data_IF_876792675547
#
_entry.id   IF_876792675547
#
_cell.length_a   1.000
_cell.length_b   1.000
_cell.length_c   1.000
_cell.angle_alpha   90.00
_cell.angle_beta   90.00
_cell.angle_gamma   90.00
#
_symmetry.space_group_name_H-M   'P 1'
#
loop_
_entity.id
_entity.type
_entity.pdbx_description
1 polymer ?
#
# COMPACT_ATOMS: atom_id res chain seq x y z
N UNK A 1 25.64 -5.22 -5.91
CA UNK A 1 24.72 -5.49 -3.87
C UNK A 1 24.50 -3.66 -4.11
N UNK A 2 25.95 -3.11 -3.57
CA UNK A 2 26.22 -1.52 -3.49
C UNK A 2 25.69 -1.07 -4.52
N UNK A 3 26.07 -0.86 -6.23
CA UNK A 3 25.18 -0.47 -6.72
C UNK A 3 23.55 -0.34 -7.16
N UNK A 4 22.94 -1.73 -6.52
CA UNK A 4 21.73 -1.36 -6.97
C UNK A 4 20.83 -1.02 -5.81
N UNK A 5 21.51 -0.99 -4.48
CA UNK A 5 21.09 0.05 -3.43
C UNK A 5 21.25 1.14 -3.59
N UNK A 6 22.43 1.81 -4.40
CA UNK A 6 22.24 3.03 -4.70
C UNK A 6 21.14 3.69 -5.50
N UNK A 7 21.19 2.63 -7.02
CA UNK A 7 19.73 3.56 -7.85
C UNK A 7 18.80 3.09 -7.05
N UNK A 8 18.55 1.95 -6.12
CA UNK A 8 17.03 2.20 -5.82
C UNK A 8 16.75 3.22 -4.11
N UNK A 9 17.93 3.50 -4.03
CA UNK A 9 18.02 4.88 -2.81
C UNK A 9 17.57 6.14 -3.70
N UNK A 10 18.25 6.37 -4.91
CA UNK A 10 18.28 7.62 -5.92
C UNK A 10 16.74 7.47 -5.81
N UNK A 11 16.38 6.34 -6.58
CA UNK A 11 14.64 6.50 -6.82
C UNK A 11 13.95 6.70 -5.54
N UNK A 12 14.43 6.55 -4.60
CA UNK A 12 13.45 7.14 -3.01
C UNK A 12 13.74 8.31 -3.50
N UNK A 13 14.95 9.14 -3.28
CA UNK A 13 15.36 10.43 -3.32
C UNK A 13 14.49 11.23 -4.23
N UNK A 14 14.39 11.10 -5.12
CA UNK A 14 13.42 11.43 -6.49
C UNK A 14 12.51 11.77 -6.30
N UNK A 15 11.92 10.90 -5.53
CA UNK A 15 10.37 11.19 -4.89
C UNK A 15 9.67 12.51 -4.12
N UNK A 16 11.21 12.69 -3.56
CA UNK A 16 10.65 13.82 -2.71
C UNK A 16 10.75 14.91 -3.67
N UNK A 17 10.35 16.51 -3.12
CA UNK A 17 10.01 17.38 -3.79
C UNK A 17 11.24 18.34 -3.93
N UNK A 18 12.02 18.14 -5.26
CA UNK A 18 13.19 18.42 -5.93
C UNK A 18 14.00 19.73 -4.95
N UNK A 19 13.00 20.99 -5.27
CA UNK A 19 12.65 22.22 -4.42
C UNK A 19 13.41 22.19 -2.96
N UNK A 20 13.09 20.91 -2.15
CA UNK A 20 13.26 20.86 -1.06
C UNK A 20 14.36 19.41 -0.76
N UNK A 21 14.84 19.20 -1.70
CA UNK A 21 16.42 17.95 -1.59
C UNK A 21 18.06 19.34 -1.14
N UNK A 22 17.77 18.66 -0.04
CA UNK A 22 19.25 19.16 0.54
C UNK A 22 20.57 18.24 0.94
N UNK A 23 21.40 18.38 0.79
CA UNK A 23 22.97 17.70 1.24
C UNK A 23 22.27 16.37 0.63
N UNK A 24 22.16 16.01 -0.93
CA UNK A 24 21.83 14.45 -1.53
C UNK A 24 22.96 13.17 -1.21
N UNK A 25 23.43 13.85 -0.81
CA UNK A 25 24.91 12.73 -0.31
C UNK A 25 24.36 12.13 1.23
N UNK A 26 24.06 12.93 2.20
CA UNK A 26 23.53 12.55 3.81
C UNK A 26 22.26 11.62 3.10
N UNK A 27 21.29 12.38 2.59
CA UNK A 27 19.90 12.04 2.55
C UNK A 27 20.00 10.27 1.57
N UNK A 28 20.80 10.06 0.76
CA UNK A 28 20.94 8.71 0.17
C UNK A 28 22.00 7.68 1.12
N UNK A 29 22.88 8.28 2.13
CA UNK A 29 23.11 7.65 3.05
C UNK A 29 22.10 7.05 4.20
N UNK A 30 21.25 8.05 4.33
CA UNK A 30 19.85 7.85 5.59
C UNK A 30 18.92 6.79 4.77
N UNK A 31 18.90 6.89 3.26
CA UNK A 31 17.91 6.12 2.86
C UNK A 31 18.81 4.74 2.91
N UNK A 32 20.04 4.45 2.46
CA UNK A 32 20.42 3.27 2.17
C UNK A 32 20.10 2.58 3.89
N UNK A 33 20.76 3.26 4.90
CA UNK A 33 20.80 2.66 6.34
C UNK A 33 19.36 2.08 6.73
N UNK A 34 18.46 3.21 6.30
CA UNK A 34 17.15 2.58 6.41
C UNK A 34 16.24 1.11 5.64
N UNK A 35 16.76 0.93 4.41
CA UNK A 35 16.90 -0.33 3.96
C UNK A 35 17.45 -1.50 4.35
N UNK A 36 18.79 -1.03 4.43
CA UNK A 36 19.79 -1.60 5.58
C UNK A 36 19.19 -2.49 6.53
N UNK A 37 18.66 -1.65 7.37
CA UNK A 37 17.35 -2.03 8.33
C UNK A 37 16.42 -2.51 8.33
N UNK A 38 15.67 -3.04 7.29
CA UNK A 38 15.28 -3.87 7.06
C UNK A 38 14.15 -3.21 6.26
N UNK A 39 13.80 -1.78 5.98
CA UNK A 39 12.74 -0.98 5.38
C UNK A 39 12.36 -1.42 4.23
N UNK A 40 11.12 -2.21 3.55
CA UNK A 40 11.03 -1.89 2.25
C UNK A 40 11.29 -0.70 1.15
N UNK A 41 12.14 -0.87 0.58
CA UNK A 41 12.22 0.08 -0.33
C UNK A 41 10.81 1.13 -1.42
N UNK A 42 9.89 0.04 -1.64
CA UNK A 42 8.83 0.59 -2.07
C UNK A 42 8.00 1.03 -1.03
N UNK A 43 7.99 0.90 0.33
CA UNK A 43 7.27 1.50 1.60
C UNK A 43 7.83 2.50 1.82
N UNK A 44 8.92 2.81 1.79
CA UNK A 44 9.89 4.40 2.65
C UNK A 44 9.24 4.93 0.74
N UNK A 45 9.54 4.93 -0.54
CA UNK A 45 9.27 5.83 -1.15
C UNK A 45 7.53 5.99 -0.96
N UNK A 46 6.47 5.30 -0.65
CA UNK A 46 5.13 5.41 -0.95
C UNK A 46 5.26 7.01 0.87
N UNK A 47 6.11 6.41 1.35
CA UNK A 47 6.32 7.33 2.91
C UNK A 47 6.45 8.79 2.21
N UNK A 48 7.41 8.92 1.22
CA UNK A 48 8.16 10.09 0.91
C UNK A 48 7.12 10.65 0.25
N UNK A 49 6.30 10.28 -0.91
CA UNK A 49 5.17 10.40 -1.50
C UNK A 49 4.31 11.43 -1.05
N UNK A 50 3.87 10.43 -0.17
CA UNK A 50 2.82 10.87 1.08
C UNK A 50 3.55 12.18 1.58
N UNK A 51 4.32 12.21 1.79
CA UNK A 51 4.93 13.45 2.68
C UNK A 51 5.05 14.98 1.27
N UNK A 52 5.56 14.33 0.75
CA UNK A 52 5.07 15.60 -0.80
C UNK A 52 4.03 15.57 -1.01
N UNK A 53 2.72 15.29 -1.03
CA UNK A 53 1.70 15.38 -1.52
C UNK A 53 1.07 16.24 -0.54
N UNK A 54 1.27 15.65 0.93
CA UNK A 54 0.87 16.79 2.27
C UNK A 54 1.77 18.37 2.26
N UNK A 55 2.66 18.13 1.50
CA UNK A 55 3.09 19.45 2.00
C UNK A 55 3.23 19.97 0.49
N UNK A 56 2.13 19.74 -0.34
CA UNK A 56 1.75 20.20 -1.53
C UNK A 56 1.45 22.24 -1.25
N UNK A 57 1.98 22.84 -2.03
CA UNK A 57 1.84 24.42 -1.44
C UNK A 57 1.78 24.88 -0.38
N UNK A 58 2.88 24.64 0.35
CA UNK A 58 3.44 24.59 1.24
C UNK A 58 4.50 25.61 1.31
N UNK A 59 5.12 26.49 1.87
CA UNK A 59 6.05 27.42 1.82
C UNK A 59 7.50 26.61 1.96
N UNK A 60 8.76 26.78 1.69
CA UNK A 60 9.66 26.30 2.11
C UNK A 60 10.39 26.24 3.60
N UNK A 61 9.62 27.47 4.07
CA UNK A 61 10.06 27.62 5.86
C UNK A 61 9.41 26.23 6.72
N UNK A 62 7.74 25.91 6.21
CA UNK A 62 7.08 24.44 6.87
C UNK A 62 7.41 23.40 6.07
N UNK A 63 8.50 23.04 5.33
CA UNK A 63 8.61 22.13 4.59
C UNK A 63 9.98 21.30 4.91
N UNK A 64 10.38 20.03 5.49
CA UNK A 64 11.84 20.01 5.91
C UNK A 64 12.45 19.26 4.33
N UNK A 65 13.37 19.93 5.01
CA UNK A 65 14.46 19.29 3.39
C UNK A 65 15.08 17.86 3.91
N UNK A 66 15.29 17.34 2.88
CA UNK A 66 15.43 15.54 3.01
C UNK A 66 16.12 15.21 3.62
N UNK A 67 17.35 15.69 4.22
CA UNK A 67 17.76 15.79 4.77
C UNK A 67 17.96 15.37 6.69
N UNK A 68 17.17 16.43 6.61
CA UNK A 68 16.63 16.53 8.25
C UNK A 68 15.42 16.21 8.05
N UNK A 69 14.48 15.56 7.00
CA UNK A 69 13.47 14.83 7.28
C UNK A 69 13.61 12.71 7.66
N UNK A 70 14.31 12.70 6.69
CA UNK A 70 14.96 11.17 6.89
C UNK A 70 15.79 11.73 8.20
N UNK A 71 16.99 11.75 8.50
CA UNK A 71 17.60 12.17 10.02
C UNK A 71 16.55 12.16 11.20
N UNK A 72 15.42 12.87 10.82
CA UNK A 72 14.33 12.90 12.05
C UNK A 72 13.55 11.48 12.10
N UNK A 73 13.77 10.69 11.34
CA UNK A 73 12.71 9.43 11.06
C UNK A 73 11.35 9.98 10.69
N UNK A 74 10.46 10.95 10.27
CA UNK A 74 9.77 11.50 10.21
C UNK A 74 8.83 10.55 9.18
N UNK A 75 9.55 9.10 8.05
CA UNK A 75 9.10 8.45 7.40
C UNK A 75 8.45 7.38 8.44
N UNK A 76 8.42 7.35 9.33
CA UNK A 76 7.91 5.75 10.23
C UNK A 76 6.67 5.69 10.74
N UNK A 77 6.33 7.35 10.98
CA UNK A 77 4.78 7.60 10.69
C UNK A 77 4.51 7.33 9.60
N UNK A 78 4.51 7.56 8.48
CA UNK A 78 3.95 6.98 6.58
C UNK A 78 4.30 6.03 5.97
N UNK A 79 4.98 5.09 6.90
CA UNK A 79 4.81 3.32 7.03
C UNK A 79 3.86 2.47 8.04
N UNK A 80 3.95 3.26 9.50
CA UNK A 80 2.84 2.93 10.13
C UNK A 80 1.28 2.72 9.37
N UNK A 81 1.11 4.24 8.92
CA UNK A 81 0.17 4.49 8.37
C UNK A 81 -0.29 3.52 6.71
N UNK A 82 0.85 2.97 5.78
CA UNK A 82 0.59 2.41 5.11
C UNK A 82 0.70 0.90 5.88
N UNK A 83 0.93 0.47 6.52
CA UNK A 83 0.54 -0.81 7.13
C UNK A 83 -0.43 -1.00 7.75
N UNK A 84 -1.22 0.41 8.38
CA UNK A 84 -2.46 0.37 8.87
C UNK A 84 -3.44 -0.01 7.57
N UNK A 85 -3.69 1.02 6.59
CA UNK A 85 -3.97 1.20 5.41
C UNK A 85 -4.27 -0.46 4.46
N UNK A 86 -3.28 -1.04 4.46
CA UNK A 86 -2.92 -2.23 3.94
C UNK A 86 -3.75 -3.05 4.96
N UNK A 87 -3.90 -3.30 6.42
CA UNK A 87 -4.19 -4.76 7.14
C UNK A 87 -5.90 -3.81 6.86
N UNK A 88 -6.27 -2.75 6.94
CA UNK A 88 -7.92 -2.40 6.59
C UNK A 88 -8.53 -2.99 5.33
N UNK A 89 -7.46 -2.49 4.44
CA UNK A 89 -7.65 -3.40 3.13
C UNK A 89 -8.14 -4.53 3.19
N UNK A 90 -7.11 -5.37 3.84
CA UNK A 90 -7.33 -6.96 3.51
C UNK A 90 -8.84 -7.37 4.27
N UNK A 91 -8.62 -6.99 5.71
CA UNK A 91 -10.04 -7.15 6.47
C UNK A 91 -11.59 -6.46 5.87
N UNK A 92 -11.22 -5.57 4.81
CA UNK A 92 -12.40 -5.43 4.36
C UNK A 92 -12.67 -6.20 3.39
N UNK A 93 -11.70 -6.31 2.84
CA UNK A 93 -11.78 -7.62 1.61
C UNK A 93 -12.37 -9.06 2.19
N UNK A 94 -11.54 -9.50 3.55
CA UNK A 94 -12.11 -10.81 4.33
C UNK A 94 -13.59 -10.57 4.05
N UNK A 95 -14.37 -9.55 4.52
CA UNK A 95 -15.07 -9.32 5.30
C UNK A 95 -16.22 -9.10 3.82
N UNK A 96 -16.13 -8.75 2.88
CA UNK A 96 -16.66 -8.80 1.59
C UNK A 96 -16.69 -10.22 1.33
N UNK A 97 -15.59 -10.97 1.08
CA UNK A 97 -16.31 -12.25 0.83
C UNK A 97 -16.70 -13.25 1.65
N UNK A 98 -16.52 -13.32 2.92
CA UNK A 98 -17.62 -14.09 3.84
C UNK A 98 -19.01 -13.30 3.50
N UNK A 99 -19.08 -12.36 3.44
CA UNK A 99 -20.95 -11.48 3.24
C UNK A 99 -21.20 -12.32 1.73
N UNK A 100 -20.42 -12.31 0.77
CA UNK A 100 -20.29 -12.92 -0.90
C UNK A 100 -20.81 -14.13 -0.36
N UNK A 101 -19.96 -14.99 0.28
CA UNK A 101 -20.41 -16.51 0.52
C UNK A 101 -21.43 -16.74 1.37
N UNK A 102 -22.12 -16.42 2.33
CA UNK A 102 -22.90 -15.90 3.45
C UNK A 102 -24.29 -15.87 2.45
N UNK A 103 -24.00 -15.02 1.19
CA UNK A 103 -25.24 -14.49 0.66
C UNK A 103 -25.50 -15.75 -0.41
N UNK A 104 -24.86 -16.56 -1.01
CA UNK A 104 -24.27 -17.83 -1.86
C UNK A 104 -25.64 -18.72 -0.75
N UNK A 105 -24.90 -19.10 0.60
CA UNK A 105 -25.06 -20.16 1.48
C UNK A 105 -26.88 -19.75 1.51
N UNK A 106 -27.16 -18.86 1.58
CA UNK A 106 -28.81 -18.62 2.09
C UNK A 106 -29.92 -18.08 1.23
N UNK A 107 -29.31 -18.31 -0.29
CA UNK A 107 -29.60 -18.26 -1.56
C UNK A 107 -29.95 -16.85 -1.73
N UNK A 108 -29.72 -15.53 -0.81
CA UNK A 108 -30.28 -14.30 -0.52
C UNK A 108 -30.12 -13.36 -1.86
N UNK A 109 -31.30 -12.68 -1.98
CA UNK A 109 -31.50 -11.75 -3.05
C UNK A 109 -30.74 -10.87 -4.02
N UNK A 110 -29.64 -10.71 -3.09
CA UNK A 110 -28.63 -9.43 -3.53
C UNK A 110 -27.58 -10.71 -4.66
N UNK A 111 -27.54 -11.89 -4.80
CA UNK A 111 -26.78 -12.67 -4.73
C UNK A 111 -26.53 -12.48 -6.70
N UNK A 112 -27.80 -11.97 -6.85
CA UNK A 112 -27.60 -11.37 -8.38
C UNK A 112 -26.87 -10.30 -8.89
N UNK A 113 -26.30 -9.78 -7.93
CA UNK A 113 -25.48 -8.52 -7.97
C UNK A 113 -23.90 -8.89 -7.48
N UNK A 114 -23.60 -10.40 -7.30
CA UNK A 114 -22.49 -11.02 -7.59
C UNK A 114 -21.97 -11.05 -8.95
N UNK A 115 -21.03 -10.18 -8.85
CA UNK A 115 -20.30 -10.59 -10.33
C UNK A 115 -19.38 -11.47 -10.81
N UNK A 116 -19.29 -12.49 -11.59
CA UNK A 116 -18.72 -13.81 -11.87
C UNK A 116 -17.13 -13.56 -11.95
N UNK A 117 -16.65 -12.36 -11.73
CA UNK A 117 -15.54 -12.54 -11.17
C UNK A 117 -15.35 -12.98 -9.75
N UNK A 118 -15.97 -12.20 -9.08
CA UNK A 118 -16.28 -12.28 -7.52
C UNK A 118 -16.83 -14.16 -7.24
N UNK A 119 -17.74 -14.30 -7.74
CA UNK A 119 -17.68 -16.03 -8.11
C UNK A 119 -15.93 -16.88 -8.47
N UNK A 120 -16.10 -16.51 -9.10
CA UNK A 120 -14.58 -17.12 -9.80
C UNK A 120 -13.25 -16.80 -8.87
N UNK A 121 -13.26 -16.10 -8.05
CA UNK A 121 -12.75 -15.41 -6.51
C UNK A 121 -12.77 -16.39 -5.94
N UNK A 122 -14.24 -16.44 -5.22
CA UNK A 122 -14.42 -17.78 -4.08
C UNK A 122 -14.43 -19.07 -4.57
N UNK A 123 -14.82 -19.16 -5.33
CA UNK A 123 -14.27 -20.97 -5.69
C UNK A 123 -12.93 -20.85 -5.77
N UNK A 124 -12.08 -20.45 -6.47
CA UNK A 124 -10.60 -20.21 -6.44
C UNK A 124 -10.23 -20.28 -4.77
N UNK A 125 -10.93 -19.74 -4.01
CA UNK A 125 -10.37 -19.89 -3.08
C UNK A 125 -11.11 -21.00 -1.93
N UNK A 126 -11.67 -21.55 -2.60
CA UNK A 126 -12.87 -23.01 -2.13
C UNK A 126 -13.40 -22.70 -1.11
N UNK A 127 -14.21 -21.36 -0.86
CA UNK A 127 -15.08 -20.42 -0.10
C UNK A 127 -16.80 -21.03 -0.02
N UNK A 128 -16.39 -21.35 -1.78
CA UNK A 128 -18.10 -22.20 -2.27
C UNK A 128 -17.82 -23.05 -3.08
N UNK A 129 -18.73 -24.28 -3.72
CA UNK A 129 -18.17 -24.88 -4.68
C UNK A 129 -19.23 -23.85 -6.37
N UNK A 130 -18.74 -25.12 -7.15
CA UNK A 130 -19.72 -24.71 -8.32
C UNK A 130 -21.41 -24.54 -8.01
N UNK A 131 -21.86 -26.09 -7.22
CA UNK A 131 -22.95 -26.19 -6.87
C UNK A 131 -23.67 -25.35 -6.21
N UNK A 132 -23.19 -24.96 -5.45
CA UNK A 132 -23.57 -23.68 -4.01
C UNK A 132 -23.76 -22.42 -5.25
N UNK A 133 -23.15 -22.56 -6.12
CA UNK A 133 -23.01 -20.81 -7.00
C UNK A 133 -24.46 -21.24 -8.23
N UNK A 134 -24.87 -22.21 -8.00
CA UNK A 134 -25.72 -22.50 -9.51
C UNK A 134 -27.03 -22.35 -8.68
N UNK A 135 -27.11 -23.20 -7.41
CA UNK A 135 -28.19 -23.45 -6.35
C UNK A 135 -28.46 -21.83 -5.78
N UNK A 136 -27.92 -21.21 -5.99
CA UNK A 136 -28.36 -19.82 -5.99
C UNK A 136 -28.54 -18.82 -7.00
N UNK A 137 -28.55 -18.99 -8.19
CA UNK A 137 -28.94 -18.97 -9.66
C UNK A 137 -27.67 -17.65 -10.12
N UNK A 138 -26.50 -17.96 -9.64
CA UNK A 138 -25.33 -17.52 -9.83
C UNK A 138 -25.24 -18.59 -11.49
N UNK A 139 -24.02 -17.86 -12.15
CA UNK A 139 -23.46 -18.50 -13.10
C UNK A 139 -21.58 -18.47 -12.99
N UNK A 140 -21.23 -19.58 -12.96
CA UNK A 140 -19.79 -19.85 -12.34
C UNK A 140 -19.22 -20.27 -13.55
#
# INVERSE_FOLDING_TARGET
>A
AKEVEDLESEKILAAYPEDRIRDRRTSLRLIAAAVKAGVKPDDLKQAVKAYAKESEGYTRSKVCFSDNWFKMRRWEKGLAQIQADREKAREAEAKGRASLTEWIHERHPLCRHITNRQVEDLIASKLVTPEQVRAAGLQA
#
